data_IF_727413403772
#
_entry.id   IF_727413403772
#
_cell.length_a   1.000
_cell.length_b   1.000
_cell.length_c   1.000
_cell.angle_alpha   90.00
_cell.angle_beta   90.00
_cell.angle_gamma   90.00
#
_symmetry.space_group_name_H-M   'P 1'
#
loop_
_entity.id
_entity.type
_entity.pdbx_description
1 polymer ?
#
# COMPACT_ATOMS: atom_id res chain seq x y z
N UNK A 1 -5.74 3.79 14.18
CA UNK A 1 -6.13 4.87 14.40
C UNK A 1 -6.99 5.04 12.61
N UNK A 2 -8.30 5.18 12.48
CA UNK A 2 -9.24 4.68 11.41
C UNK A 2 -9.01 5.48 10.26
N UNK A 3 -9.05 4.63 8.86
CA UNK A 3 -8.85 5.16 7.73
C UNK A 3 -10.14 5.92 7.20
N UNK A 4 -10.30 7.34 7.90
CA UNK A 4 -11.52 7.71 7.24
C UNK A 4 -11.96 7.69 6.02
N UNK A 5 -11.05 8.64 5.17
CA UNK A 5 -11.05 9.05 3.89
C UNK A 5 -10.64 7.36 2.71
N UNK A 6 -10.77 6.96 2.15
CA UNK A 6 -10.08 6.10 0.59
C UNK A 6 -10.48 7.09 -0.59
N UNK A 7 -9.09 7.19 -0.72
CA UNK A 7 -9.15 7.74 -2.65
C UNK A 7 -8.56 6.76 -3.69
N UNK A 8 -8.92 6.22 -4.78
CA UNK A 8 -8.56 5.13 -5.43
C UNK A 8 -8.28 6.07 -7.06
N UNK A 9 -7.01 6.15 -6.99
CA UNK A 9 -7.00 6.66 -8.14
C UNK A 9 -7.35 6.28 -9.52
N UNK A 10 -7.47 7.17 -10.18
CA UNK A 10 -7.92 6.82 -12.08
C UNK A 10 -6.87 5.67 -12.55
N UNK A 11 -5.72 5.22 -12.34
CA UNK A 11 -5.20 4.22 -12.37
C UNK A 11 -4.73 2.93 -11.94
N UNK A 12 -5.56 2.91 -10.64
CA UNK A 12 -6.07 1.90 -9.70
C UNK A 12 -7.24 1.43 -10.03
N UNK A 13 -8.47 2.40 -10.37
CA UNK A 13 -9.37 2.36 -10.67
C UNK A 13 -9.50 1.55 -12.66
N UNK A 14 -8.79 1.94 -13.05
CA UNK A 14 -8.24 1.47 -14.88
C UNK A 14 -8.35 -0.43 -14.60
N UNK A 15 -7.62 -0.45 -13.46
CA UNK A 15 -7.10 -2.06 -13.12
C UNK A 15 -8.51 -2.90 -12.62
N UNK A 16 -8.91 -2.14 -12.43
CA UNK A 16 -10.39 -2.96 -12.07
C UNK A 16 -11.01 -4.88 -12.96
N UNK A 17 -10.78 -4.31 -13.99
CA UNK A 17 -10.67 -5.56 -15.26
C UNK A 17 -10.11 -6.61 -15.31
N UNK A 18 -8.83 -6.31 -14.02
CA UNK A 18 -7.77 -7.15 -13.93
C UNK A 18 -7.72 -7.88 -12.56
N UNK A 19 -7.75 -7.10 -11.95
CA UNK A 19 -7.84 -7.16 -9.82
C UNK A 19 -9.18 -6.82 -9.33
N UNK A 20 -9.03 -5.70 -8.66
CA UNK A 20 -9.93 -5.39 -7.90
C UNK A 20 -10.54 -4.06 -8.18
N UNK A 21 -11.59 -4.07 -7.74
CA UNK A 21 -12.62 -2.81 -7.90
C UNK A 21 -12.25 -1.89 -6.82
N UNK A 22 -12.26 -0.55 -6.99
CA UNK A 22 -12.62 0.32 -5.96
C UNK A 22 -13.12 0.24 -5.02
N UNK A 23 -14.20 -0.43 -4.59
CA UNK A 23 -15.18 -0.70 -3.10
C UNK A 23 -14.45 -1.74 -2.59
N UNK A 24 -13.57 -2.89 -3.52
CA UNK A 24 -13.05 -3.82 -2.84
C UNK A 24 -11.26 -3.05 -2.30
N UNK A 25 -11.13 -2.23 -3.03
CA UNK A 25 -9.45 -1.61 -2.44
C UNK A 25 -9.46 -0.78 -1.38
N UNK A 26 -10.88 0.21 -1.02
CA UNK A 26 -10.95 0.55 0.60
C UNK A 26 -11.23 -0.56 1.46
N UNK A 27 -12.83 -1.34 1.21
CA UNK A 27 -12.35 -2.85 1.69
C UNK A 27 -10.84 -3.61 2.29
N UNK A 28 -9.90 -3.95 1.68
CA UNK A 28 -8.87 -4.18 1.87
C UNK A 28 -7.89 -3.15 2.79
N UNK A 29 -8.08 -1.92 2.09
CA UNK A 29 -7.23 -1.06 3.41
C UNK A 29 -7.78 -0.87 4.67
N UNK A 30 -9.28 -1.24 4.81
CA UNK A 30 -10.05 -0.73 6.20
C UNK A 30 -10.03 -2.12 6.72
N UNK A 31 -9.77 -3.40 6.47
CA UNK A 31 -10.53 -4.56 6.99
C UNK A 31 -8.97 -5.57 6.84
N UNK A 32 -8.42 -5.36 5.90
CA UNK A 32 -7.61 -6.63 5.89
C UNK A 32 -6.11 -6.59 6.42
N UNK A 33 -5.71 -7.47 6.59
CA UNK A 33 -3.98 -7.53 7.15
C UNK A 33 -3.11 -8.31 6.08
N UNK A 34 -1.93 -8.02 5.72
CA UNK A 34 -0.80 -8.55 4.94
C UNK A 34 0.41 -7.83 5.12
N UNK A 35 1.53 -7.97 4.37
CA UNK A 35 2.74 -6.99 4.54
C UNK A 35 2.97 -5.96 3.79
N UNK A 36 3.07 -5.03 5.13
CA UNK A 36 3.62 -3.56 4.73
C UNK A 36 4.47 -3.43 4.52
N UNK A 37 5.05 -2.83 3.66
CA UNK A 37 6.52 -2.08 3.67
C UNK A 37 6.70 -0.64 3.26
N UNK A 38 7.67 0.24 3.33
CA UNK A 38 7.95 1.07 2.54
C UNK A 38 9.13 1.03 1.87
N UNK A 39 9.42 1.76 0.63
CA UNK A 39 10.79 1.30 -0.10
C UNK A 39 11.81 2.39 0.65
N UNK A 40 13.13 1.87 1.19
CA UNK A 40 13.98 2.73 1.40
C UNK A 40 15.78 2.64 0.84
N UNK A 41 15.95 3.82 1.09
CA UNK A 41 17.81 3.14 0.55
C UNK A 41 18.63 3.67 1.63
N UNK A 42 19.57 2.63 2.26
CA UNK A 42 20.31 2.70 2.54
C UNK A 42 21.67 3.57 2.28
N UNK A 43 21.48 3.90 0.87
CA UNK A 43 22.80 5.00 0.42
C UNK A 43 22.25 6.16 -0.09
N UNK A 44 21.05 6.55 0.22
CA UNK A 44 20.32 7.81 -0.13
C UNK A 44 19.29 8.33 0.77
N UNK A 45 19.34 9.16 0.96
CA UNK A 45 18.41 10.17 1.82
C UNK A 45 17.37 10.60 0.80
N UNK A 46 16.11 10.56 1.09
CA UNK A 46 14.67 10.93 -0.05
C UNK A 46 14.76 10.76 -1.00
N UNK A 47 15.56 9.49 -1.23
CA UNK A 47 14.98 9.09 -3.06
C UNK A 47 13.69 8.10 -3.17
N UNK A 48 13.51 8.32 -1.93
CA UNK A 48 12.09 7.45 -2.16
C UNK A 48 10.90 8.11 -1.07
N UNK A 49 9.36 8.66 -1.59
CA UNK A 49 8.68 9.34 -0.39
C UNK A 49 8.35 8.23 0.81
N UNK A 50 8.51 9.26 1.86
CA UNK A 50 8.39 8.61 3.00
C UNK A 50 7.04 8.43 3.16
N UNK A 51 5.93 8.54 2.38
CA UNK A 51 4.67 8.68 2.62
C UNK A 51 4.06 7.48 1.70
N UNK A 52 4.70 6.94 1.06
CA UNK A 52 4.41 5.46 0.06
C UNK A 52 4.69 4.08 1.02
N UNK A 53 3.64 3.35 0.56
CA UNK A 53 3.97 2.24 0.99
C UNK A 53 3.12 1.47 0.06
N UNK A 54 3.70 -0.11 0.68
CA UNK A 54 3.17 -1.05 -0.40
C UNK A 54 2.47 -2.38 1.12
N UNK A 55 1.35 -2.53 0.28
CA UNK A 55 0.61 -4.07 1.30
C UNK A 55 0.49 -4.63 0.16
N UNK A 56 0.77 -5.98 0.59
CA UNK A 56 1.35 -7.13 0.15
C UNK A 56 0.41 -8.50 0.71
N UNK A 57 -0.37 -8.63 0.25
CA UNK A 57 -1.36 -10.01 0.42
C UNK A 57 -2.09 -10.50 -0.98
N UNK A 58 -2.47 -11.72 -0.52
CA UNK A 58 -3.68 -12.57 -1.19
C UNK A 58 -4.94 -11.84 -0.57
N UNK A 59 -5.32 -11.15 -2.14
CA UNK A 59 -7.03 -10.28 -1.34
C UNK A 59 -8.33 -10.91 -2.24
N UNK A 60 -9.29 -11.37 -2.07
CA UNK A 60 -10.68 -12.19 -2.95
C UNK A 60 -9.84 -12.88 -3.40
N UNK A 61 -9.03 -13.71 -3.30
CA UNK A 61 -8.31 -14.90 -4.28
C UNK A 61 -7.19 -14.44 -5.46
N UNK A 62 -6.39 -13.18 -5.14
CA UNK A 62 -5.61 -12.70 -5.95
C UNK A 62 -4.09 -12.16 -4.86
N UNK A 63 -3.15 -12.90 -5.27
CA UNK A 63 -1.64 -12.81 -4.74
C UNK A 63 -1.66 -11.17 -5.58
N UNK A 64 -1.73 -9.94 -4.47
CA UNK A 64 -1.53 -8.57 -5.21
C UNK A 64 -0.34 -7.41 -4.23
N UNK A 65 0.43 -6.80 -4.80
CA UNK A 65 0.66 -5.32 -4.19
C UNK A 65 -0.52 -4.50 -4.51
N UNK A 66 -0.23 -3.57 -3.40
CA UNK A 66 -1.33 -2.43 -3.48
C UNK A 66 -0.51 -1.25 -3.20
N UNK A 67 -0.16 -0.31 -3.93
CA UNK A 67 0.26 0.92 -3.85
C UNK A 67 -0.17 1.85 -3.24
N UNK A 68 0.15 2.52 -1.59
CA UNK A 68 -1.07 3.54 -1.69
C UNK A 68 0.06 4.79 -1.15
N UNK A 69 -0.51 6.01 -0.92
CA UNK A 69 0.15 6.92 0.11
C UNK A 69 -0.39 7.50 0.99
N UNK A 70 -0.20 7.34 1.96
CA UNK A 70 -0.62 8.29 3.53
C UNK A 70 -0.80 10.08 3.02
N UNK A 71 -1.56 10.36 3.09
CA UNK A 71 -2.02 12.44 2.89
C UNK A 71 -2.50 12.67 4.33
N UNK A 72 -2.38 14.04 4.51
CA UNK A 72 -2.88 14.17 5.82
C UNK A 72 -4.28 14.43 6.42
N UNK A 73 -5.23 14.18 5.00
CA UNK A 73 -6.50 13.84 5.42
C UNK A 73 -7.28 12.60 4.41
N UNK A 74 -6.29 11.75 3.77
CA UNK A 74 -6.50 10.16 3.01
C UNK A 74 -5.85 9.44 3.51
N UNK A 75 -5.93 8.27 2.88
CA UNK A 75 -5.19 7.52 2.01
C UNK A 75 -5.46 7.30 0.35
N UNK A 76 -4.54 7.48 0.31
CA UNK A 76 -4.62 7.55 -1.85
C UNK A 76 -3.96 6.29 -2.42
N UNK A 77 -4.66 5.14 -2.44
CA UNK A 77 -4.72 4.34 -3.75
C UNK A 77 -4.16 4.38 -4.47
N UNK A 78 -2.36 4.59 -5.37
CA UNK A 78 -1.50 4.67 -6.18
C UNK A 78 -1.85 3.92 -7.36
N UNK A 79 -1.93 2.67 -7.52
CA UNK A 79 -2.13 1.28 -8.06
C UNK A 79 -2.02 0.08 -7.59
N UNK A 80 -2.43 -0.83 -8.40
CA UNK A 80 -2.35 -2.49 -7.53
C UNK A 80 -2.26 -2.94 -8.83
N UNK A 81 -1.00 -3.99 -8.63
CA UNK A 81 0.08 -5.21 -9.70
C UNK A 81 -0.03 -7.02 -8.74
N UNK A 82 0.28 -7.75 -9.99
CA UNK A 82 0.85 -8.98 -9.17
C UNK A 82 1.43 -8.89 -9.02
N UNK A 83 1.51 -9.48 -7.78
CA UNK A 83 3.20 -9.83 -7.44
C UNK A 83 3.67 -10.61 -8.18
N UNK A 84 5.20 -9.16 -8.54
CA UNK A 84 6.09 -10.66 -9.42
C UNK A 84 7.20 -10.96 -7.97
N UNK A 85 8.06 -11.66 -8.47
CA UNK A 85 8.90 -12.46 -7.54
C UNK A 85 9.69 -11.96 -7.21
N UNK A 86 9.94 -10.97 -7.05
CA UNK A 86 10.93 -9.91 -6.32
C UNK A 86 10.29 -9.47 -5.14
N UNK A 87 11.77 -9.47 -4.30
CA UNK A 87 11.43 -9.46 -3.04
C UNK A 87 11.28 -8.68 -2.17
N UNK A 88 9.80 -8.07 -1.83
CA UNK A 88 9.58 -6.61 -1.05
C UNK A 88 9.92 -6.76 0.71
N UNK A 89 11.26 -7.91 1.08
CA UNK A 89 11.71 -7.93 1.85
C UNK A 89 12.75 -8.01 1.42
N UNK A 90 13.81 -6.93 2.33
CA UNK A 90 15.59 -6.89 2.39
C UNK A 90 15.75 -5.70 2.30
N UNK A 91 16.80 -4.99 2.67
CA UNK A 91 17.51 -4.00 2.80
C UNK A 91 17.41 -2.39 2.23
N UNK A 92 16.59 -2.82 1.23
CA UNK A 92 15.13 -1.67 0.17
C UNK A 92 14.23 -1.24 1.00
N UNK A 93 13.79 -2.13 1.53
CA UNK A 93 12.07 -2.45 2.18
C UNK A 93 12.29 -2.45 3.07
N UNK A 94 11.60 -1.20 4.18
CA UNK A 94 10.99 -1.20 5.44
C UNK A 94 10.36 -1.92 5.72
N UNK A 95 9.99 -2.91 6.62
CA UNK A 95 9.26 -3.44 7.08
C UNK A 95 8.00 -2.20 8.31
N UNK A 96 6.60 -2.29 7.78
CA UNK A 96 6.43 -1.23 8.39
C UNK A 96 5.12 -1.61 9.85
N UNK A 97 4.59 -2.92 9.11
CA UNK A 97 2.97 -3.81 10.07
C UNK A 97 2.78 -4.45 9.30
N UNK A 98 1.27 -5.00 9.19
CA UNK A 98 0.30 -5.66 8.90
C UNK A 98 -0.95 -5.15 8.47
N UNK A 99 -1.17 -3.65 8.31
CA UNK A 99 -1.94 -3.65 8.06
C UNK A 99 -1.96 -1.41 7.66
N UNK A 100 -2.67 -1.27 6.53
CA UNK A 100 -2.71 0.01 6.58
C UNK A 100 -3.23 1.53 7.53
N UNK A 101 -3.17 1.11 8.70
CA UNK A 101 -2.93 1.82 9.77
C UNK A 101 -1.87 1.71 10.74
N UNK A 102 -0.81 0.40 10.75
CA UNK A 102 0.10 0.57 10.83
C UNK A 102 1.23 1.69 9.61
N UNK A 103 0.76 2.14 8.74
CA UNK A 103 1.03 2.62 7.72
C UNK A 103 0.93 3.89 8.17
N UNK A 104 -0.42 4.57 8.45
CA UNK A 104 -0.56 6.05 9.10
C UNK A 104 0.46 6.06 10.15
N UNK A 105 -0.06 5.04 10.93
CA UNK A 105 0.98 5.60 12.22
C UNK A 105 2.60 6.00 12.06
N UNK A 106 3.01 4.97 11.32
CA UNK A 106 4.37 5.32 10.79
C UNK A 106 4.80 6.55 10.11
N UNK A 107 3.90 6.93 9.07
CA UNK A 107 4.17 8.12 8.54
C UNK A 107 3.97 9.47 8.90
N UNK A 108 3.41 9.35 10.49
CA UNK A 108 2.77 10.60 10.80
C UNK A 108 4.20 10.42 12.36
N UNK A 109 5.36 9.78 12.39
CA UNK A 109 6.62 9.55 13.41
C UNK A 109 7.89 10.53 12.43
#
# INVERSE_FOLDING_TARGET
MTIDRVEVSHTAAEKADRYLSPAQLETVLREHTGYVCRRTSPNHDNLYPDNEFTLRGEFYGLSLDIVFAVESDRVAVITQMSQHSDSLRGQFYEYVGDTAEDAITHARL
#
